data_IF_169149734330
#
_entry.id   IF_169149734330
#
_cell.length_a   1.000
_cell.length_b   1.000
_cell.length_c   1.000
_cell.angle_alpha   90.00
_cell.angle_beta   90.00
_cell.angle_gamma   90.00
#
_symmetry.space_group_name_H-M   'P 1'
#
loop_
_entity.id
_entity.type
_entity.pdbx_description
1 polymer ?
#
# COMPACT_ATOMS: atom_id res chain seq x y z
N UNK A 1 22.91 12.41 -2.04
CA UNK A 1 22.24 14.06 -2.01
C UNK A 1 20.71 13.66 -1.76
N UNK A 2 20.93 14.75 -0.25
CA UNK A 2 18.84 14.29 0.27
C UNK A 2 17.91 14.47 -0.98
N UNK A 3 16.81 14.39 -1.05
CA UNK A 3 15.34 14.71 -1.26
C UNK A 3 14.95 16.09 -1.01
N UNK A 4 14.59 16.75 -1.85
CA UNK A 4 14.60 18.18 -1.63
C UNK A 4 12.81 18.88 -1.14
N UNK A 5 11.77 18.00 -1.12
CA UNK A 5 10.59 18.35 -0.86
C UNK A 5 9.81 17.28 0.18
N UNK A 6 10.16 16.32 -0.66
CA UNK A 6 9.83 14.69 0.24
C UNK A 6 10.67 14.41 1.41
N UNK A 7 9.71 14.01 2.88
CA UNK A 7 10.55 13.64 3.56
C UNK A 7 10.14 12.50 4.55
N UNK A 8 8.93 12.10 3.60
CA UNK A 8 8.74 10.58 4.31
C UNK A 8 8.53 9.67 3.23
N UNK A 9 9.15 8.35 3.41
CA UNK A 9 8.11 7.28 2.56
C UNK A 9 7.75 6.62 2.86
N UNK A 10 6.46 5.79 2.87
CA UNK A 10 5.49 5.20 3.54
C UNK A 10 5.29 3.96 2.43
N UNK A 11 5.91 2.68 2.62
CA UNK A 11 5.79 1.13 1.99
C UNK A 11 5.11 0.53 2.89
N UNK A 12 3.91 0.14 1.58
CA UNK A 12 2.69 -1.34 2.20
C UNK A 12 3.89 -2.52 2.74
N UNK A 13 3.14 -3.21 3.50
CA UNK A 13 3.53 -4.57 3.93
C UNK A 13 3.49 -5.06 2.96
N UNK A 14 1.80 -5.92 2.52
CA UNK A 14 1.53 -6.76 1.95
C UNK A 14 1.46 -6.34 0.09
N UNK A 15 1.82 -7.21 -0.71
CA UNK A 15 2.02 -6.81 -1.96
C UNK A 15 3.21 -5.73 -2.45
N UNK A 16 3.90 -5.33 -1.35
CA UNK A 16 4.70 -4.17 -1.87
C UNK A 16 5.84 -4.68 -1.10
N UNK A 17 5.77 -4.78 0.04
CA UNK A 17 7.57 -5.40 0.74
C UNK A 17 7.60 -7.06 1.03
N UNK A 18 6.24 -7.30 0.85
CA UNK A 18 5.68 -9.05 0.80
C UNK A 18 4.99 -9.22 -0.32
N UNK A 19 5.03 -10.60 -0.95
CA UNK A 19 4.47 -11.02 -2.17
C UNK A 19 2.87 -11.02 -1.94
N UNK A 20 2.19 -11.00 -3.08
CA UNK A 20 0.85 -10.60 -2.59
C UNK A 20 0.18 -11.77 -2.69
N UNK A 21 -0.58 -11.86 -1.48
CA UNK A 21 -1.27 -13.20 -0.90
C UNK A 21 -2.95 -12.88 -0.63
N UNK A 22 -3.26 -11.59 -0.83
CA UNK A 22 -4.66 -11.03 -0.38
C UNK A 22 -5.59 -11.34 -1.73
N UNK A 23 -4.75 -10.59 -3.05
CA UNK A 23 -5.74 -10.72 -4.43
C UNK A 23 -6.15 -12.17 -4.91
N UNK A 24 -5.27 -12.73 -4.61
CA UNK A 24 -5.83 -14.40 -4.90
C UNK A 24 -7.00 -14.92 -4.10
N UNK A 25 -6.79 -14.78 -2.41
CA UNK A 25 -7.63 -15.45 -1.46
C UNK A 25 -8.64 -14.41 -1.31
N UNK A 26 -8.94 -13.01 -1.95
CA UNK A 26 -10.01 -12.71 -2.03
C UNK A 26 -11.02 -12.84 -3.34
N UNK A 27 -10.25 -13.16 -4.27
CA UNK A 27 -10.72 -13.55 -5.31
C UNK A 27 -11.65 -15.03 -5.77
N UNK A 28 -10.82 -15.93 -4.77
CA UNK A 28 -11.32 -17.25 -4.89
C UNK A 28 -12.61 -17.74 -4.07
N UNK A 29 -12.31 -16.43 -2.31
CA UNK A 29 -13.31 -16.67 -1.42
C UNK A 29 -14.43 -15.95 -1.92
N UNK A 30 -14.57 -14.78 -3.23
CA UNK A 30 -15.63 -14.61 -3.56
C UNK A 30 -16.17 -15.43 -4.22
N UNK A 31 -15.48 -15.62 -5.59
CA UNK A 31 -15.90 -16.62 -6.43
C UNK A 31 -16.55 -18.18 -6.25
N UNK A 32 -15.59 -18.42 -5.30
CA UNK A 32 -15.61 -20.15 -4.50
C UNK A 32 -17.20 -20.03 -3.78
N UNK A 33 -18.07 -18.71 -3.88
CA UNK A 33 -19.00 -18.73 -2.66
C UNK A 33 -20.31 -17.92 -4.09
N UNK A 34 -19.69 -18.47 -5.17
CA UNK A 34 -20.64 -17.85 -6.54
C UNK A 34 -20.96 -16.15 -6.64
N UNK A 35 -20.01 -15.65 -5.82
CA UNK A 35 -19.92 -13.93 -6.12
C UNK A 35 -19.33 -13.90 -7.45
N UNK A 36 -19.57 -12.25 -8.02
CA UNK A 36 -18.82 -12.04 -8.91
C UNK A 36 -17.60 -11.07 -8.82
N UNK A 37 -16.15 -10.95 -8.79
CA UNK A 37 -15.23 -10.45 -8.68
C UNK A 37 -15.13 -9.48 -10.33
N UNK A 38 -15.29 -8.10 -9.91
CA UNK A 38 -15.23 -7.34 -10.75
C UNK A 38 -14.64 -6.19 -10.12
N UNK A 39 -13.77 -4.77 -11.48
CA UNK A 39 -13.22 -4.11 -10.51
C UNK A 39 -13.82 -3.21 -9.69
N UNK A 40 -15.16 -3.29 -9.67
CA UNK A 40 -15.85 -2.58 -8.58
C UNK A 40 -15.70 -3.23 -7.08
N UNK A 41 -15.80 -4.50 -7.36
CA UNK A 41 -15.75 -5.03 -5.92
C UNK A 41 -14.57 -5.48 -5.75
N UNK A 42 -13.11 -5.50 -6.26
CA UNK A 42 -12.02 -5.36 -5.82
C UNK A 42 -11.49 -4.35 -4.94
N UNK A 43 -12.09 -3.19 -5.84
CA UNK A 43 -12.04 -2.03 -5.53
C UNK A 43 -12.45 -1.43 -3.96
N UNK A 44 -13.84 -1.86 -3.62
CA UNK A 44 -14.61 -2.01 -2.45
C UNK A 44 -13.89 -2.89 -1.58
N UNK A 45 -13.23 -3.65 -1.70
CA UNK A 45 -12.65 -4.54 -0.91
C UNK A 45 -11.12 -4.50 0.03
N UNK A 46 -10.61 -4.11 -1.38
CA UNK A 46 -9.03 -3.43 -0.84
C UNK A 46 -9.06 -2.21 -0.05
N UNK A 47 -7.95 -2.24 1.02
CA UNK A 47 -7.88 -0.89 1.72
C UNK A 47 -8.78 -0.40 2.14
N UNK A 48 -9.85 -0.86 2.76
CA UNK A 48 -11.12 -0.82 3.64
C UNK A 48 -10.32 -1.55 5.06
N UNK A 49 -11.35 -0.94 6.37
CA UNK A 49 -11.36 -1.86 7.42
C UNK A 49 -11.75 -2.86 6.76
N UNK A 50 -11.45 -4.19 7.81
CA UNK A 50 -11.76 -5.43 7.54
C UNK A 50 -13.54 -5.70 7.45
N UNK A 51 -14.10 -5.11 8.30
CA UNK A 51 -15.57 -5.41 8.35
C UNK A 51 -16.07 -4.52 7.07
N UNK A 52 -15.77 -3.85 6.77
CA UNK A 52 -16.51 -3.30 5.64
C UNK A 52 -16.43 -3.42 4.11
N UNK A 53 -14.43 -4.01 4.17
CA UNK A 53 -14.51 -4.82 3.10
C UNK A 53 -15.25 -6.27 2.84
N UNK A 54 -15.61 -7.04 3.93
CA UNK A 54 -16.23 -8.04 4.03
C UNK A 54 -17.71 -7.93 3.44
N UNK A 55 -18.42 -6.75 3.92
CA UNK A 55 -19.45 -6.15 3.54
C UNK A 55 -19.68 -6.07 2.35
N UNK A 56 -18.89 -5.34 1.64
CA UNK A 56 -18.50 -4.82 0.03
C UNK A 56 -18.64 -5.88 -0.90
N UNK A 57 -18.12 -7.39 -0.44
CA UNK A 57 -18.44 -8.58 -1.34
C UNK A 57 -19.48 -8.70 -1.86
N UNK A 58 -20.43 -8.31 -1.44
CA UNK A 58 -21.92 -8.61 -1.86
C UNK A 58 -22.34 -10.19 -1.57
N UNK A 59 -21.75 -10.60 -0.74
CA UNK A 59 -21.89 -12.12 -0.33
C UNK A 59 -22.98 -12.16 0.59
N UNK A 60 -23.88 -13.18 0.78
CA UNK A 60 -24.44 -13.70 1.82
C UNK A 60 -23.66 -13.95 3.39
N UNK A 61 -24.35 -13.26 4.48
CA UNK A 61 -23.84 -13.72 6.10
C UNK A 61 -23.74 -12.34 6.23
N UNK A 62 -23.01 -12.30 7.99
CA UNK A 62 -22.56 -11.35 8.64
C UNK A 62 -21.03 -10.49 8.29
N UNK A 63 -20.85 -9.61 8.15
CA UNK A 63 -19.53 -9.16 7.99
C UNK A 63 -18.87 -9.48 8.86
N UNK A 64 -18.77 -10.07 10.16
CA UNK A 64 -18.02 -10.86 11.23
C UNK A 64 -17.94 -12.36 10.58
N UNK A 65 -18.52 -13.14 10.02
CA UNK A 65 -18.69 -14.29 9.60
C UNK A 65 -17.66 -14.48 8.54
N UNK A 66 -18.06 -13.63 7.58
CA UNK A 66 -17.04 -13.32 5.82
C UNK A 66 -15.49 -12.96 6.40
N UNK A 67 -15.85 -12.40 7.15
CA UNK A 67 -13.91 -11.64 7.34
C UNK A 67 -13.68 -12.98 7.93
N UNK A 68 -13.91 -13.74 8.89
CA UNK A 68 -13.47 -15.08 9.93
C UNK A 68 -13.21 -16.17 8.99
N UNK A 69 -14.18 -15.99 7.81
CA UNK A 69 -14.09 -16.69 6.79
C UNK A 69 -13.04 -16.74 6.13
N UNK A 70 -12.89 -15.73 5.49
CA UNK A 70 -11.77 -15.28 4.87
C UNK A 70 -10.06 -15.51 5.24
N UNK A 71 -10.27 -15.07 6.74
CA UNK A 71 -8.65 -15.35 7.34
C UNK A 71 -8.49 -16.64 7.60
N UNK A 72 -9.60 -17.83 7.49
CA UNK A 72 -9.04 -19.26 7.77
C UNK A 72 -8.70 -19.54 6.07
N UNK A 73 -9.48 -19.17 5.15
CA UNK A 73 -8.85 -19.51 3.78
C UNK A 73 -7.81 -18.68 3.75
N UNK A 74 -7.19 -17.52 4.20
CA UNK A 74 -5.84 -17.28 4.14
C UNK A 74 -5.06 -17.87 4.61
N UNK A 75 -5.28 -18.53 5.43
CA UNK A 75 -4.15 -19.77 6.43
C UNK A 75 -3.49 -20.41 5.72
N UNK A 76 -4.73 -21.01 5.18
CA UNK A 76 -5.07 -22.62 4.55
C UNK A 76 -3.97 -22.47 3.17
N UNK A 77 -4.32 -20.89 2.65
CA UNK A 77 -3.74 -20.43 1.41
C UNK A 77 -2.11 -20.58 1.59
N UNK A 78 -1.94 -19.75 2.77
CA UNK A 78 -0.54 -19.66 2.93
C UNK A 78 0.30 -20.42 3.49
N UNK A 79 -0.39 -21.66 3.53
CA UNK A 79 0.40 -22.96 3.82
C UNK A 79 0.94 -23.74 2.53
N UNK A 80 0.45 -23.57 1.11
CA UNK A 80 0.68 -23.79 -0.16
C UNK A 80 1.84 -23.03 -0.72
N UNK A 81 1.12 -21.25 -0.41
CA UNK A 81 1.86 -20.35 -0.87
C UNK A 81 2.37 -19.10 0.52
N UNK A 82 3.56 -19.51 0.60
CA UNK A 82 4.04 -19.04 1.85
C UNK A 82 4.68 -17.10 1.25
N UNK A 83 4.29 -16.29 2.62
CA UNK A 83 4.48 -15.43 2.56
C UNK A 83 6.43 -15.07 2.54
N UNK A 84 6.78 -14.30 1.56
CA UNK A 84 8.46 -14.19 0.86
C UNK A 84 8.09 -12.58 1.09
N UNK A 85 9.39 -12.31 1.32
CA UNK A 85 10.31 -10.79 0.80
C UNK A 85 10.17 -10.59 -0.69
N UNK A 86 9.90 -9.16 -1.16
CA UNK A 86 9.75 -9.43 -2.66
C UNK A 86 11.50 -9.21 -3.11
N UNK A 87 11.66 -9.36 -3.82
CA UNK A 87 13.36 -9.12 -4.69
C UNK A 87 12.66 -7.28 -4.74
N UNK A 88 14.25 -7.21 -4.11
CA UNK A 88 14.23 -5.50 -4.63
C UNK A 88 13.98 -4.68 -3.14
N UNK A 89 13.48 -5.36 -2.45
CA UNK A 89 12.46 -5.00 -1.32
C UNK A 89 14.21 -3.80 0.25
N UNK A 90 14.93 -4.77 -0.34
CA UNK A 90 16.57 -5.02 0.85
C UNK A 90 17.03 -2.97 0.31
N UNK A 91 17.28 -3.57 -1.30
CA UNK A 91 18.01 -2.55 -1.71
C UNK A 91 17.00 -1.24 -1.76
N UNK A 92 15.74 -1.28 -1.99
CA UNK A 92 14.68 0.09 -1.89
C UNK A 92 14.91 0.53 -0.71
N UNK A 93 15.48 0.08 0.23
CA UNK A 93 14.82 0.53 2.05
C UNK A 93 16.83 1.32 1.67
N UNK A 94 17.60 0.63 1.66
CA UNK A 94 19.07 1.00 1.54
C UNK A 94 18.91 2.66 0.75
N UNK A 95 18.26 2.49 -0.32
CA UNK A 95 18.38 3.79 -1.22
C UNK A 95 17.90 4.58 -0.49
N UNK A 96 16.14 4.51 0.04
CA UNK A 96 15.74 5.13 0.67
C UNK A 96 16.62 6.41 1.60
N UNK A 97 16.83 5.45 2.60
CA UNK A 97 17.98 5.72 3.69
C UNK A 97 18.92 6.39 3.30
N UNK A 98 19.58 6.72 2.26
CA UNK A 98 20.71 7.08 1.46
C UNK A 98 20.00 8.49 1.27
N UNK A 99 18.97 8.48 0.68
CA UNK A 99 18.43 9.73 0.11
C UNK A 99 18.25 10.72 1.68
N UNK A 100 18.31 10.55 2.51
CA UNK A 100 17.72 11.32 4.38
C UNK A 100 16.34 10.95 4.26
N UNK A 101 15.50 10.54 3.81
CA UNK A 101 14.28 10.44 4.21
C UNK A 101 14.17 9.56 5.45
N UNK A 102 12.37 10.01 6.04
CA UNK A 102 11.74 9.05 6.75
C UNK A 102 11.28 8.08 6.22
N UNK A 103 11.29 6.63 6.59
CA UNK A 103 11.07 5.59 5.85
C UNK A 103 9.85 4.89 6.98
N UNK A 104 9.18 4.25 6.89
CA UNK A 104 8.03 3.72 7.22
C UNK A 104 7.39 2.72 6.47
N UNK A 105 6.87 1.40 7.53
CA UNK A 105 6.10 0.21 6.74
C UNK A 105 4.64 0.29 7.53
N UNK A 106 3.51 0.04 6.61
CA UNK A 106 2.54 0.07 7.04
C UNK A 106 1.46 -1.21 6.38
N UNK A 107 0.44 -1.29 7.00
CA UNK A 107 -0.53 -2.08 6.55
C UNK A 107 -1.35 -2.28 7.25
N UNK A 108 -2.62 -2.84 6.57
CA UNK A 108 -3.98 -3.66 8.02
C UNK A 108 -3.71 -4.93 8.89
N UNK A 109 -2.47 -5.51 8.94
CA UNK A 109 -2.50 -6.27 9.63
C UNK A 109 -2.10 -5.64 11.64
N UNK A 110 -2.01 -6.55 12.29
CA UNK A 110 -1.26 -5.68 13.33
C UNK A 110 0.33 -5.79 13.52
N UNK A 111 0.62 -5.23 14.28
CA UNK A 111 2.11 -4.87 14.18
C UNK A 111 3.33 -6.53 14.45
N UNK A 112 2.29 -7.50 14.79
CA UNK A 112 3.16 -9.05 14.79
C UNK A 112 3.22 -9.35 13.59
N UNK A 113 2.64 -8.83 12.02
CA UNK A 113 2.60 -9.62 11.45
C UNK A 113 4.21 -8.72 10.40
N UNK A 114 4.54 -7.82 10.79
CA UNK A 114 6.09 -7.15 10.39
C UNK A 114 6.63 -8.08 10.83
N UNK A 115 6.70 -7.74 12.79
CA UNK A 115 7.79 -8.69 13.17
C UNK A 115 7.96 -9.90 12.89
N UNK A 116 6.89 -10.42 12.58
CA UNK A 116 7.03 -11.98 11.87
C UNK A 116 7.82 -12.01 10.68
N UNK A 117 8.16 -11.49 9.59
CA UNK A 117 8.08 -11.14 8.07
C UNK A 117 9.82 -10.33 7.86
N UNK A 118 8.77 -9.10 8.49
CA UNK A 118 10.37 -7.72 7.90
C UNK A 118 10.86 -7.28 9.42
N UNK A 119 10.84 -8.24 10.34
CA UNK A 119 11.76 -7.61 11.71
C UNK A 119 13.43 -7.98 11.53
N UNK A 120 14.17 -8.20 10.74
CA UNK A 120 15.28 -8.53 9.91
C UNK A 120 15.74 -7.01 9.32
N UNK A 121 14.66 -6.45 8.45
CA UNK A 121 14.41 -5.11 8.27
C UNK A 121 14.18 -3.66 9.40
N UNK A 122 13.69 -4.09 10.24
CA UNK A 122 13.49 -3.09 11.00
C UNK A 122 14.76 -2.22 11.58
N UNK A 123 15.51 -2.08 11.21
CA UNK A 123 16.63 -1.26 11.41
C UNK A 123 16.86 0.08 10.04
N UNK A 124 16.12 -0.61 8.66
CA UNK A 124 15.99 0.30 7.87
C UNK A 124 14.71 1.40 7.85
N UNK A 125 13.98 1.01 8.63
CA UNK A 125 12.60 1.99 9.06
C UNK A 125 13.05 3.22 10.20
N UNK A 126 12.24 3.70 10.22
CA UNK A 126 12.45 5.39 11.51
C UNK A 126 11.02 4.67 12.67
N UNK A 127 11.18 5.44 13.42
CA UNK A 127 10.37 4.78 14.33
C UNK A 127 9.05 5.95 14.04
N UNK A 128 7.77 5.30 14.15
CA UNK A 128 7.48 4.21 14.26
C UNK A 128 7.58 3.12 12.95
N UNK A 129 8.62 1.81 13.33
CA UNK A 129 9.13 1.09 12.24
C UNK A 129 7.48 0.74 11.11
N UNK A 130 6.35 0.49 11.88
CA UNK A 130 5.09 -0.31 11.33
C UNK A 130 4.31 0.59 11.93
N UNK A 131 3.12 0.88 10.50
CA UNK A 131 1.48 1.76 11.40
C UNK A 131 0.91 0.75 10.84
N UNK A 132 -0.16 0.14 11.81
CA UNK A 132 -1.47 -0.41 11.79
C UNK A 132 -2.03 0.58 11.16
N UNK A 133 -3.05 0.28 9.76
CA UNK A 133 -4.00 1.12 9.30
C UNK A 133 -5.25 0.26 9.47
N UNK A 134 -5.71 -0.54 9.79
CA UNK A 134 -6.90 -1.46 9.72
C UNK A 134 -8.04 -0.14 10.05
N UNK A 135 -8.10 0.49 11.00
CA UNK A 135 -9.19 1.38 11.64
C UNK A 135 -9.28 2.78 10.77
N UNK A 136 -8.10 2.92 10.08
CA UNK A 136 -7.94 4.52 9.65
C UNK A 136 -7.83 4.25 7.93
N UNK A 137 -8.23 3.30 7.41
CA UNK A 137 -7.72 2.96 6.31
C UNK A 137 -8.37 3.89 5.10
N UNK A 138 -7.43 4.44 3.86
CA UNK A 138 -5.82 4.01 3.93
C UNK A 138 -4.85 4.77 4.52
N UNK A 139 -5.25 5.79 5.65
CA UNK A 139 -4.43 5.70 6.54
C UNK A 139 -3.45 6.82 5.88
N UNK A 140 -3.17 7.44 4.92
CA UNK A 140 -2.34 8.44 4.23
C UNK A 140 -1.84 9.51 5.09
N UNK A 141 -3.16 10.42 5.78
CA UNK A 141 -3.15 11.51 6.21
C UNK A 141 -2.88 11.27 8.08
N UNK A 142 -3.59 9.74 8.23
CA UNK A 142 -3.14 9.48 9.66
C UNK A 142 -1.33 9.38 9.87
N UNK A 143 -1.24 8.63 8.81
CA UNK A 143 0.82 8.47 8.92
C UNK A 143 1.29 9.65 8.43
N UNK A 144 1.28 10.69 7.55
CA UNK A 144 1.69 11.63 7.57
C UNK A 144 1.81 12.62 8.10
N UNK A 145 0.48 12.61 8.61
CA UNK A 145 0.18 14.23 9.78
C UNK A 145 0.30 13.56 11.47
N UNK A 146 -0.53 12.85 11.72
CA UNK A 146 -0.17 12.61 12.94
C UNK A 146 0.55 11.91 13.65
N UNK A 147 1.06 10.68 12.86
CA UNK A 147 2.61 10.36 13.45
C UNK A 147 3.47 11.06 12.85
N UNK A 148 3.94 11.36 11.78
CA UNK A 148 4.90 12.35 11.78
C UNK A 148 5.31 13.20 11.67
N UNK A 149 3.96 13.87 11.88
CA UNK A 149 4.12 15.66 11.94
C UNK A 149 4.47 16.60 10.18
N UNK A 150 3.74 15.86 9.39
CA UNK A 150 3.90 16.01 8.18
C UNK A 150 3.37 16.85 7.40
N UNK A 151 2.84 17.91 6.17
CA UNK A 151 1.94 17.90 5.66
C UNK A 151 1.83 16.22 4.40
N UNK A 152 0.38 16.04 3.66
CA UNK A 152 0.67 15.13 3.06
C UNK A 152 1.51 15.13 1.52
N UNK A 153 1.84 16.73 1.26
CA UNK A 153 2.59 16.54 0.01
C UNK A 153 4.12 16.77 0.30
N UNK A 154 4.57 16.05 1.74
CA UNK A 154 5.67 15.70 1.77
C UNK A 154 5.87 14.62 2.09
N UNK A 155 4.83 13.27 1.68
CA UNK A 155 5.19 12.37 1.67
C UNK A 155 4.64 11.64 0.50
N UNK A 156 5.34 10.52 0.38
CA UNK A 156 5.49 9.36 -0.83
C UNK A 156 4.92 8.14 -0.50
N UNK A 157 3.87 7.86 -0.65
CA UNK A 157 3.59 6.23 -0.19
C UNK A 157 3.43 5.44 -1.59
N UNK A 158 4.27 4.00 -1.00
CA UNK A 158 4.38 2.95 -2.13
C UNK A 158 3.45 1.55 -1.59
N UNK A 159 2.54 1.49 -2.77
CA UNK A 159 1.58 0.76 -2.71
C UNK A 159 0.39 -0.22 -3.80
N UNK A 160 0.30 -0.87 -3.13
CA UNK A 160 -0.40 -2.08 -4.57
C UNK A 160 -2.01 -1.74 -4.92
N UNK A 161 -2.26 -0.73 -4.25
CA UNK A 161 -3.96 -0.45 -4.00
C UNK A 161 -4.33 0.91 -5.10
N UNK A 162 -5.07 0.94 -6.04
CA UNK A 162 -5.83 2.17 -5.98
C UNK A 162 -6.82 2.78 -5.51
N UNK A 163 -7.40 2.35 -4.68
CA UNK A 163 -7.48 3.57 -3.42
C UNK A 163 -6.93 3.95 -2.77
N UNK A 164 -5.56 3.51 -2.46
CA UNK A 164 -4.81 4.37 -1.72
C UNK A 164 -4.35 5.59 -2.75
N UNK A 165 -4.27 5.26 -4.28
CA UNK A 165 -3.38 5.93 -5.00
C UNK A 165 -4.44 7.36 -5.33
N UNK A 166 -5.82 6.99 -5.22
CA UNK A 166 -6.84 7.88 -4.91
C UNK A 166 -7.06 8.87 -3.94
N UNK A 167 -6.63 8.43 -2.74
CA UNK A 167 -6.84 8.97 -1.39
C UNK A 167 -5.45 10.27 -1.40
N UNK A 168 -4.24 9.22 -1.87
CA UNK A 168 -3.00 10.20 -2.11
C UNK A 168 -3.24 11.08 -2.87
N UNK A 169 -3.69 11.03 -4.19
CA UNK A 169 -4.18 11.93 -4.96
C UNK A 169 -5.33 13.11 -4.52
N UNK A 170 -5.79 12.87 -3.32
CA UNK A 170 -6.83 14.09 -3.09
C UNK A 170 -6.23 14.65 -1.68
N UNK A 171 -5.19 14.12 -1.37
CA UNK A 171 -4.31 15.22 -0.10
C UNK A 171 -3.18 15.33 -0.72
N UNK A 172 -2.76 15.30 -1.63
CA UNK A 172 -2.04 16.05 -2.56
C UNK A 172 -0.69 15.19 -2.36
N UNK A 173 -0.15 13.73 -1.62
CA UNK A 173 0.55 13.26 -1.27
C UNK A 173 1.25 12.48 -2.45
N UNK A 174 2.45 11.98 -3.12
CA UNK A 174 2.95 11.35 -3.91
C UNK A 174 2.75 10.17 -4.16
N UNK A 175 2.79 9.57 -4.87
CA UNK A 175 2.52 7.73 -4.91
C UNK A 175 3.14 7.33 -5.98
N UNK A 176 4.24 5.88 -5.96
CA UNK A 176 3.96 4.88 -6.82
C UNK A 176 3.42 4.00 -6.47
N UNK A 177 2.90 3.69 -7.43
CA UNK A 177 1.73 2.33 -7.76
C UNK A 177 2.88 0.85 -7.64
N UNK A 178 2.58 0.07 -7.05
CA UNK A 178 2.66 -1.95 -7.48
C UNK A 178 1.92 -3.13 -7.66
N UNK A 179 1.03 -2.36 -8.36
CA UNK A 179 -0.11 -3.47 -8.68
C UNK A 179 0.48 -5.01 -8.65
N UNK A 180 0.07 -5.89 -8.09
CA UNK A 180 0.09 -7.00 -8.22
C UNK A 180 0.02 -7.51 -9.22
N UNK A 181 0.53 -8.96 -9.93
CA UNK A 181 0.72 -9.34 -11.43
C UNK A 181 -0.06 -10.70 -11.64
N UNK A 182 -1.13 -10.54 -10.77
CA UNK A 182 -2.34 -11.85 -10.39
C UNK A 182 -3.07 -11.55 -11.53
N UNK A 183 -3.08 -12.40 -12.14
CA UNK A 183 -4.09 -12.37 -13.79
C UNK A 183 -5.36 -11.86 -13.54
N UNK A 184 -5.97 -12.22 -12.38
CA UNK A 184 -7.48 -12.11 -12.15
C UNK A 184 -7.76 -10.48 -11.41
N UNK A 185 -6.83 -10.02 -10.94
CA UNK A 185 -6.54 -8.57 -10.68
C UNK A 185 -6.99 -7.32 -11.45
N UNK A 186 -7.81 -6.40 -10.50
CA UNK A 186 -7.93 -5.20 -11.79
C UNK A 186 -6.89 -3.48 -11.00
N UNK A 187 -6.06 -4.23 -10.34
CA UNK A 187 -5.65 -3.02 -9.89
C UNK A 187 -4.77 -2.04 -10.60
N UNK A 188 -3.88 -2.45 -11.51
CA UNK A 188 -3.20 -2.46 -12.57
C UNK A 188 -4.28 -1.19 -13.65
N UNK A 189 -5.74 -1.34 -13.98
CA UNK A 189 -6.50 -0.88 -14.94
C UNK A 189 -6.63 0.31 -13.55
N UNK A 190 -7.10 -0.44 -12.96
CA UNK A 190 -7.83 1.17 -11.47
C UNK A 190 -6.48 2.40 -10.94
N UNK A 191 -5.56 1.66 -11.23
CA UNK A 191 -4.30 2.88 -10.89
C UNK A 191 -4.26 3.90 -12.08
N UNK A 192 -4.55 3.12 -13.34
CA UNK A 192 -4.62 4.22 -14.50
C UNK A 192 -5.54 5.07 -14.64
N UNK A 193 -6.83 4.46 -14.55
CA UNK A 193 -8.29 5.21 -14.57
C UNK A 193 -7.75 6.34 -13.19
N UNK A 194 -7.71 5.97 -11.88
CA UNK A 194 -7.18 7.23 -11.17
C UNK A 194 -6.10 8.12 -11.28
N UNK A 195 -5.40 7.74 -12.62
CA UNK A 195 -3.91 8.80 -13.13
C UNK A 195 -2.80 8.34 -12.39
N UNK A 196 -2.29 7.42 -11.97
CA UNK A 196 -1.38 7.20 -11.41
C UNK A 196 -0.25 6.77 -12.53
N UNK A 197 0.97 7.95 -11.83
CA UNK A 197 1.94 8.48 -13.88
C UNK A 197 3.32 7.60 -13.60
N UNK A 198 3.54 6.73 -12.12
CA UNK A 198 4.46 6.26 -12.05
C UNK A 198 4.40 4.68 -11.05
N UNK A 199 4.10 3.98 -12.03
CA UNK A 199 4.18 2.58 -12.00
C UNK A 199 5.20 1.55 -11.80
N UNK A 200 5.58 0.44 -11.06
CA UNK A 200 6.51 -0.39 -11.76
C UNK A 200 6.00 -1.90 -11.56
N UNK A 201 6.59 -3.09 -11.32
CA UNK A 201 6.49 -4.23 -11.67
C UNK A 201 7.12 -5.10 -10.55
N UNK A 202 8.48 -4.19 -10.57
CA UNK A 202 9.47 -4.59 -8.87
C UNK A 202 9.89 -3.37 -8.68
N UNK A 203 10.23 -3.97 -7.26
CA UNK A 203 10.92 -2.92 -6.56
C UNK A 203 12.21 -2.34 -7.09
N UNK A 204 12.96 -3.14 -7.91
CA UNK A 204 14.47 -2.71 -8.50
C UNK A 204 13.98 -1.68 -9.20
N UNK A 205 12.77 -0.97 -9.75
CA UNK A 205 12.84 0.09 -10.42
C UNK A 205 12.30 1.35 -9.86
N UNK A 206 12.40 0.89 -8.47
CA UNK A 206 12.22 2.44 -7.61
C UNK A 206 13.57 2.78 -7.45
N UNK A 207 14.33 3.21 -8.16
CA UNK A 207 15.55 3.48 -8.22
C UNK A 207 15.61 5.35 -7.49
N UNK A 208 17.11 6.12 -7.26
CA UNK A 208 17.12 6.64 -7.21
C UNK A 208 16.67 7.92 -8.39
N UNK A 209 16.55 7.23 -9.81
CA UNK A 209 16.29 8.30 -10.22
C UNK A 209 14.80 9.02 -10.32
N UNK A 210 14.18 7.44 -10.01
CA UNK A 210 12.79 7.66 -10.40
C UNK A 210 12.44 8.39 -9.15
N UNK A 211 12.76 8.21 -7.74
CA UNK A 211 13.13 8.99 -6.48
C UNK A 211 12.73 10.07 -6.49
N UNK A 212 14.10 11.00 -7.08
CA UNK A 212 14.21 12.18 -7.88
C UNK A 212 12.94 12.63 -8.24
N UNK A 213 12.89 11.95 -9.40
CA UNK A 213 11.54 12.63 -10.14
C UNK A 213 10.28 12.94 -9.35
N UNK A 214 10.09 12.22 -8.72
CA UNK A 214 8.52 11.84 -7.48
C UNK A 214 9.07 12.74 -6.74
N UNK A 215 10.20 13.53 -6.43
CA UNK A 215 10.25 14.29 -5.51
C UNK A 215 9.98 15.72 -6.01
N UNK A 216 10.63 15.95 -7.24
CA UNK A 216 11.14 17.32 -7.68
C UNK A 216 9.41 17.21 -8.27
N UNK A 217 8.45 16.38 -9.21
CA UNK A 217 7.08 16.14 -9.47
C UNK A 217 5.89 17.25 -8.01
N UNK A 218 6.22 16.62 -6.82
CA UNK A 218 5.89 16.51 -5.67
C UNK A 218 6.38 18.35 -5.36
N UNK A 219 7.47 18.65 -5.14
CA UNK A 219 7.72 20.01 -5.01
C UNK A 219 7.23 20.92 -5.89
N UNK A 220 6.84 20.46 -7.26
CA UNK A 220 6.53 21.48 -8.25
C UNK A 220 5.11 21.72 -7.89
N UNK A 221 3.97 20.91 -7.59
CA UNK A 221 2.63 20.70 -7.26
C UNK A 221 2.32 21.53 -6.08
N UNK A 222 3.56 21.77 -4.61
CA UNK A 222 3.18 22.11 -4.17
C UNK A 222 3.17 23.72 -4.03
N UNK A 223 4.47 24.12 -4.80
CA UNK A 223 3.94 25.59 -5.35
C UNK A 223 3.06 26.17 -5.97
N UNK A 224 2.44 25.38 -7.03
CA UNK A 224 0.96 25.24 -7.72
C UNK A 224 -0.22 25.68 -6.56
N UNK A 225 -0.20 24.27 -5.61
CA UNK A 225 -1.25 24.87 -4.65
C UNK A 225 -1.02 26.09 -3.54
N UNK A 226 0.29 26.35 -3.27
CA UNK A 226 0.43 27.93 -2.37
C UNK A 226 -0.10 29.08 -3.11
N UNK A 227 -0.32 28.88 -4.50
CA UNK A 227 -0.79 30.03 -5.45
C UNK A 227 -1.87 30.36 -5.08
N UNK A 228 -3.07 29.75 -4.74
CA UNK A 228 -4.33 29.69 -5.10
C UNK A 228 -5.41 29.68 -3.90
N UNK A 229 -4.52 29.71 -2.68
CA UNK A 229 -4.94 30.24 -1.46
C UNK A 229 -4.75 31.63 -1.00
#
# INVERSE_FOLDING_TARGET
MTLSHLRLVAVNIDGVLLNDTFSPVIHQFIVGRGGRYTAEVERAVLSRPRLEAAAATGLEGSPEELARAYFREREDYLREYPLRVQPGAQALLTVLRGLGVRVVCYGGLDRSHFDAHLHEYAGLFDDPVYVCTDAVRPGIREIAEDVFGLRCDQALFIDDAASVAEAARALGAAFIGCPTDYEHSFQEQLMRGAGVRHMVRSLEEVDEALLRTVDAEAAAAAVVGAGRG
#
